data_IF_700403388679
#
_entry.id   IF_700403388679
#
_cell.length_a   1.000
_cell.length_b   1.000
_cell.length_c   1.000
_cell.angle_alpha   90.00
_cell.angle_beta   90.00
_cell.angle_gamma   90.00
#
_symmetry.space_group_name_H-M   'P 1'
#
loop_
_entity.id
_entity.type
_entity.pdbx_description
1 polymer ?
#
# COMPACT_ATOMS: atom_id res chain seq x y z
N UNK A 1 -38.21 18.40 17.72
CA UNK A 1 -36.87 17.83 17.73
C UNK A 1 -36.18 18.10 16.65
N UNK A 2 -35.13 18.97 17.12
CA UNK A 2 -34.19 19.33 15.53
C UNK A 2 -33.27 18.11 15.28
N UNK A 3 -33.25 17.56 14.63
CA UNK A 3 -32.11 16.81 13.44
C UNK A 3 -31.41 17.41 13.01
N UNK A 4 -29.98 16.28 13.41
CA UNK A 4 -29.05 17.14 12.80
C UNK A 4 -28.84 17.51 11.27
N UNK A 5 -28.08 17.87 10.85
CA UNK A 5 -28.22 18.45 9.50
C UNK A 5 -27.82 17.36 9.04
N UNK A 6 -28.42 17.24 7.59
CA UNK A 6 -27.63 15.92 6.42
C UNK A 6 -25.60 16.29 6.69
N UNK A 7 -25.21 15.31 6.16
CA UNK A 7 -23.70 14.88 5.76
C UNK A 7 -23.51 15.97 4.54
N UNK A 8 -22.28 16.27 4.30
CA UNK A 8 -22.09 16.91 2.76
C UNK A 8 -22.38 15.38 1.76
N UNK A 9 -23.10 15.95 0.45
CA UNK A 9 -23.22 15.36 -0.69
C UNK A 9 -22.09 14.18 -0.70
N UNK A 10 -20.75 14.77 -1.43
CA UNK A 10 -20.03 13.83 -1.58
C UNK A 10 -19.69 12.49 -1.16
N UNK A 11 -20.67 12.45 0.36
CA UNK A 11 -20.33 11.14 1.19
C UNK A 11 -21.61 10.22 0.90
N UNK A 12 -22.12 10.87 0.13
CA UNK A 12 -23.43 9.86 -0.41
C UNK A 12 -22.89 8.62 -1.10
N UNK A 13 -23.04 7.60 -1.07
CA UNK A 13 -22.86 6.00 -1.85
C UNK A 13 -21.22 5.53 -1.24
N UNK A 14 -20.60 6.55 0.12
CA UNK A 14 -19.25 5.69 0.21
C UNK A 14 -19.73 5.14 1.44
N UNK A 15 -19.31 3.81 1.12
CA UNK A 15 -19.12 2.98 1.92
C UNK A 15 -18.23 2.99 2.59
N UNK A 16 -17.83 2.22 3.98
CA UNK A 16 -16.51 2.53 5.11
C UNK A 16 -15.65 1.45 4.63
N UNK A 17 -14.29 1.94 5.03
CA UNK A 17 -13.61 0.80 5.00
C UNK A 17 -13.83 -0.27 5.62
N UNK A 18 -14.03 -1.66 5.65
CA UNK A 18 -14.00 -2.44 6.63
C UNK A 18 -12.79 -3.24 6.58
N UNK A 19 -11.68 -3.78 6.97
CA UNK A 19 -10.39 -4.14 7.08
C UNK A 19 -11.01 -5.63 7.35
N UNK A 20 -11.99 -5.90 7.99
CA UNK A 20 -12.51 -7.35 8.77
C UNK A 20 -11.67 -7.88 9.68
N UNK A 21 -11.45 -7.15 11.05
CA UNK A 21 -10.61 -7.19 11.85
C UNK A 21 -11.72 -8.40 12.70
N UNK A 22 -11.46 -9.68 12.35
CA UNK A 22 -11.72 -10.47 12.63
C UNK A 22 -10.72 -11.99 13.39
N UNK A 23 -10.99 -12.13 15.12
CA UNK A 23 -10.31 -12.92 16.22
C UNK A 23 -9.97 -14.33 14.77
N UNK A 24 -8.44 -14.65 14.76
CA UNK A 24 -8.24 -15.80 14.02
C UNK A 24 -7.28 -16.36 14.43
N UNK A 25 -6.72 -17.43 14.34
CA UNK A 25 -5.06 -18.28 14.66
C UNK A 25 -4.35 -17.73 14.29
N UNK A 26 -4.39 -17.61 12.54
CA UNK A 26 -3.41 -17.16 11.86
C UNK A 26 -3.87 -15.74 11.06
N UNK A 27 -2.69 -14.72 11.07
CA UNK A 27 -3.84 -13.59 10.51
C UNK A 27 -2.62 -13.09 9.24
N UNK A 28 -3.55 -13.74 8.19
CA UNK A 28 -3.09 -13.58 6.60
C UNK A 28 -3.63 -12.56 5.50
N UNK A 29 -3.99 -11.50 6.41
CA UNK A 29 -5.35 -11.00 5.41
C UNK A 29 -4.77 -9.61 5.18
N UNK A 30 -3.37 -8.70 6.00
CA UNK A 30 -3.59 -7.24 6.29
C UNK A 30 -1.89 -7.29 5.54
N UNK A 31 -1.45 -8.38 4.82
CA UNK A 31 -0.05 -7.90 4.41
C UNK A 31 0.60 -7.50 5.20
N UNK A 32 0.34 -8.00 6.56
CA UNK A 32 1.51 -7.47 7.66
C UNK A 32 2.69 -8.28 7.69
N UNK A 33 4.16 -7.80 8.16
CA UNK A 33 5.36 -8.56 8.40
C UNK A 33 4.73 -9.71 9.34
N UNK A 34 5.55 -11.05 9.07
CA UNK A 34 4.92 -12.30 9.51
C UNK A 34 5.78 -12.40 11.36
N UNK A 35 7.47 -11.28 11.09
CA UNK A 35 7.84 -11.12 11.73
C UNK A 35 8.03 -9.62 12.47
N UNK A 36 8.22 -9.98 13.77
CA UNK A 36 8.33 -8.45 14.58
C UNK A 36 9.72 -8.00 14.46
N UNK A 37 9.96 -6.68 14.32
CA UNK A 37 11.33 -5.78 14.91
C UNK A 37 12.51 -6.60 15.30
N UNK A 38 13.47 -6.59 14.63
CA UNK A 38 14.46 -7.60 15.11
C UNK A 38 14.88 -7.47 16.28
N UNK A 39 15.69 -8.18 17.44
CA UNK A 39 15.97 -7.85 18.33
C UNK A 39 16.79 -6.34 19.24
N UNK A 40 17.69 -6.38 18.11
CA UNK A 40 18.69 -5.38 18.13
C UNK A 40 18.31 -3.70 18.11
N UNK A 41 17.24 -4.05 16.98
CA UNK A 41 16.54 -2.69 16.93
C UNK A 41 15.63 -2.21 17.71
N UNK A 42 14.56 -3.56 18.56
CA UNK A 42 14.01 -3.48 19.48
C UNK A 42 14.64 -2.48 21.34
N UNK A 43 15.90 -3.02 20.58
CA UNK A 43 16.71 -2.41 21.78
C UNK A 43 16.98 -1.13 21.82
N UNK A 44 17.45 -0.19 20.84
CA UNK A 44 17.33 0.78 20.45
C UNK A 44 16.18 1.57 20.28
N UNK A 45 15.14 0.58 19.88
CA UNK A 45 13.73 1.81 20.43
C UNK A 45 13.87 2.23 21.72
N UNK A 46 13.94 1.21 22.57
CA UNK A 46 14.11 0.72 24.50
C UNK A 46 14.81 2.37 25.05
N UNK A 47 16.27 2.36 24.00
CA UNK A 47 16.91 3.16 24.89
C UNK A 47 16.27 4.94 24.12
N UNK A 48 15.59 4.54 23.18
CA UNK A 48 15.25 6.45 22.77
C UNK A 48 13.67 6.32 23.07
N UNK A 49 13.24 5.86 24.17
CA UNK A 49 11.94 5.74 24.53
C UNK A 49 12.29 6.09 26.25
N UNK A 50 13.50 5.64 26.67
CA UNK A 50 14.12 6.04 28.11
C UNK A 50 13.85 7.29 28.19
N UNK A 51 13.56 7.54 29.45
CA UNK A 51 12.99 9.15 29.53
C UNK A 51 12.66 10.47 29.05
N UNK A 52 11.32 9.69 27.65
CA UNK A 52 11.22 10.22 26.69
C UNK A 52 10.07 11.28 27.07
N UNK A 53 9.97 12.90 26.49
CA UNK A 53 9.01 13.48 26.90
C UNK A 53 7.44 13.73 26.38
N UNK A 54 7.18 12.85 26.94
CA UNK A 54 5.23 12.31 26.46
C UNK A 54 4.59 14.28 26.41
N UNK A 55 5.25 15.05 27.19
CA UNK A 55 4.30 16.10 27.46
C UNK A 55 4.68 17.01 26.46
N UNK A 56 5.51 16.58 25.46
CA UNK A 56 6.00 18.06 24.56
C UNK A 56 5.69 17.47 23.03
N UNK A 57 4.86 18.17 22.37
CA UNK A 57 5.10 17.97 20.74
C UNK A 57 6.07 17.52 20.38
N UNK A 58 6.01 17.15 19.04
CA UNK A 58 7.02 16.32 18.49
C UNK A 58 7.61 17.78 17.50
N UNK A 59 8.71 17.27 16.93
CA UNK A 59 9.15 17.93 15.43
C UNK A 59 7.88 17.94 14.41
N UNK A 60 7.38 18.88 14.60
CA UNK A 60 6.07 19.33 13.30
C UNK A 60 6.62 18.39 12.07
N UNK A 61 8.01 18.06 11.53
CA UNK A 61 8.29 17.62 10.62
C UNK A 61 9.29 16.22 10.74
N UNK A 62 9.62 16.08 11.74
CA UNK A 62 9.96 15.23 11.76
C UNK A 62 11.95 14.55 10.83
N UNK A 63 12.49 15.82 11.92
CA UNK A 63 13.58 16.22 10.23
C UNK A 63 14.93 14.98 10.18
N UNK A 64 15.06 14.76 12.25
CA UNK A 64 15.37 13.76 12.11
C UNK A 64 15.64 12.48 11.13
N UNK A 65 14.06 11.90 11.01
CA UNK A 65 13.83 10.75 10.07
C UNK A 65 14.09 11.28 8.88
N UNK A 66 13.54 12.31 8.28
CA UNK A 66 14.51 12.84 7.16
C UNK A 66 14.98 13.13 6.85
N UNK A 67 15.84 13.53 7.25
CA UNK A 67 17.43 13.19 7.13
C UNK A 67 17.90 12.12 6.67
N UNK A 68 17.81 11.27 7.51
CA UNK A 68 18.38 9.52 6.85
C UNK A 68 17.44 8.99 5.64
N UNK A 69 16.13 9.34 5.42
CA UNK A 69 15.36 9.24 4.58
C UNK A 69 16.10 9.73 2.89
N UNK A 70 16.95 10.92 3.06
CA UNK A 70 16.86 12.06 2.27
C UNK A 70 18.26 11.15 1.88
N UNK A 71 19.18 11.27 2.97
CA UNK A 71 21.04 10.98 2.50
C UNK A 71 20.62 9.32 1.99
N UNK A 72 19.49 8.04 2.50
CA UNK A 72 19.49 6.90 1.80
C UNK A 72 18.98 6.74 0.40
N UNK A 73 18.64 8.33 0.31
CA UNK A 73 18.14 8.23 -1.25
C UNK A 73 18.80 9.21 -2.06
N UNK A 74 20.28 9.78 -1.63
CA UNK A 74 20.61 10.80 -2.45
C UNK A 74 20.00 12.30 -2.64
N UNK A 75 19.12 12.75 -1.73
CA UNK A 75 18.40 13.48 -1.73
C UNK A 75 18.26 14.18 -0.63
N UNK A 76 17.60 15.67 -0.89
CA UNK A 76 17.71 16.32 0.65
C UNK A 76 16.34 16.35 1.45
N UNK A 77 16.13 16.92 2.19
CA UNK A 77 15.68 16.88 3.49
C UNK A 77 13.99 17.32 3.00
N UNK A 78 14.23 18.71 2.04
CA UNK A 78 13.38 19.17 0.94
C UNK A 78 12.28 18.18 0.29
N UNK A 79 13.00 17.16 -0.39
CA UNK A 79 12.37 16.44 -0.91
C UNK A 79 11.34 15.06 -0.32
N UNK A 80 11.65 15.49 1.07
CA UNK A 80 11.10 14.47 1.97
C UNK A 80 9.69 15.00 2.40
N UNK A 81 8.58 13.95 2.78
CA UNK A 81 7.67 14.31 3.93
C UNK A 81 7.08 13.12 4.34
N UNK A 82 7.21 13.07 5.34
CA UNK A 82 6.92 12.66 6.69
C UNK A 82 4.99 12.05 6.66
N UNK A 83 3.86 11.27 6.66
CA UNK A 83 2.89 11.30 7.65
C UNK A 83 2.33 10.05 8.05
N UNK A 84 1.44 10.26 8.92
CA UNK A 84 1.23 9.21 9.71
C UNK A 84 0.48 7.92 8.82
N UNK A 85 0.79 7.44 8.44
CA UNK A 85 1.35 5.92 7.54
C UNK A 85 1.21 6.78 5.92
N UNK A 86 0.75 5.43 4.91
CA UNK A 86 0.51 6.05 3.86
C UNK A 86 -0.48 6.48 3.37
N UNK A 87 -2.08 6.32 3.97
CA UNK A 87 -3.18 7.24 4.16
C UNK A 87 -3.43 8.55 4.18
N UNK A 88 -2.80 8.70 5.16
CA UNK A 88 -2.64 10.24 5.69
C UNK A 88 -2.17 10.88 3.81
N UNK A 89 -1.07 10.68 3.95
CA UNK A 89 -0.12 10.89 2.12
C UNK A 89 -1.19 10.69 0.84
N UNK A 90 -1.97 9.89 0.77
CA UNK A 90 -3.08 9.64 -0.38
C UNK A 90 -3.91 10.61 0.14
N UNK A 91 -4.62 10.92 1.43
CA UNK A 91 -5.81 11.82 1.41
C UNK A 91 -5.08 13.13 0.84
N UNK A 92 -4.01 13.44 1.94
CA UNK A 92 -3.14 14.70 1.49
C UNK A 92 -3.15 14.70 -0.67
N UNK A 93 -2.46 13.73 -1.11
CA UNK A 93 -3.06 14.21 -2.17
C UNK A 93 -4.01 13.82 -3.13
N UNK A 94 -5.25 13.64 -2.08
CA UNK A 94 -6.61 14.31 -2.61
C UNK A 94 -7.04 15.32 -2.50
N UNK A 95 -6.56 15.88 -1.24
CA UNK A 95 -6.87 17.52 -1.01
C UNK A 95 -5.61 18.36 -2.22
N UNK A 96 -4.67 18.06 -2.31
CA UNK A 96 -3.75 18.96 -2.43
C UNK A 96 -4.24 18.80 -4.20
N UNK A 97 -4.10 17.93 -4.86
CA UNK A 97 -4.58 17.91 -6.50
C UNK A 97 -5.81 17.87 -6.99
N UNK A 98 -6.88 17.30 -5.51
CA UNK A 98 -7.99 16.85 -6.18
C UNK A 98 -9.14 18.25 -5.69
N UNK A 99 -10.54 17.64 -5.86
CA UNK A 99 -11.50 18.68 -5.38
C UNK A 99 -12.35 18.70 -6.85
N UNK A 100 -13.57 19.76 -6.74
CA UNK A 100 -14.52 20.12 -8.01
C UNK A 100 -14.36 20.39 -8.63
N UNK A 101 -14.14 19.86 -10.23
CA UNK A 101 -13.67 20.27 -11.73
C UNK A 101 -12.53 19.44 -11.73
N UNK A 102 -11.98 18.64 -10.78
CA UNK A 102 -10.63 17.87 -10.87
C UNK A 102 -10.55 16.89 -11.52
N UNK A 103 -9.49 15.87 -11.96
CA UNK A 103 -10.40 14.60 -12.57
C UNK A 103 -8.99 13.45 -12.02
N UNK A 104 -9.06 13.02 -11.42
CA UNK A 104 -8.28 11.42 -10.83
C UNK A 104 -8.51 10.16 -11.56
N UNK A 105 -7.21 10.06 -12.60
CA UNK A 105 -6.88 8.63 -13.42
C UNK A 105 -6.96 7.39 -12.33
N UNK A 106 -7.76 6.75 -12.17
CA UNK A 106 -7.38 5.39 -11.28
C UNK A 106 -7.32 4.00 -12.09
N UNK A 107 -6.47 2.87 -11.98
CA UNK A 107 -6.18 1.92 -12.89
C UNK A 107 -7.03 0.68 -11.71
N UNK A 108 -8.18 0.41 -11.93
CA UNK A 108 -8.71 -0.64 -10.23
C UNK A 108 -8.18 -2.28 -11.71
N UNK A 109 -8.50 -3.21 -10.85
CA UNK A 109 -8.68 -3.75 -9.28
C UNK A 109 -7.54 -2.65 -8.97
N UNK A 110 -7.27 -2.27 -7.81
CA UNK A 110 -5.98 -1.52 -7.64
C UNK A 110 -6.66 -1.11 -5.73
N UNK A 111 -5.98 -0.34 -5.23
CA UNK A 111 -5.85 -0.06 -3.25
C UNK A 111 -7.76 1.07 -3.70
N UNK A 112 -8.58 0.45 -2.99
CA UNK A 112 -10.05 1.24 -2.98
C UNK A 112 -9.77 2.41 -1.88
N UNK A 113 -8.68 2.62 -1.68
CA UNK A 113 -8.70 4.28 -0.42
C UNK A 113 -8.25 5.25 -1.68
N UNK A 114 -7.76 4.80 -2.84
CA UNK A 114 -7.35 6.00 -3.99
C UNK A 114 -8.50 6.74 -4.29
N UNK A 115 -9.22 6.10 -4.75
CA UNK A 115 -10.97 6.02 -5.51
C UNK A 115 -11.57 6.87 -3.94
N UNK A 116 -11.68 6.07 -2.94
CA UNK A 116 -12.79 6.98 -2.11
C UNK A 116 -12.05 8.13 -1.29
N UNK A 117 -11.10 8.11 -1.73
CA UNK A 117 -10.57 10.01 -1.09
C UNK A 117 -10.42 11.06 -2.53
N UNK A 118 -10.27 10.37 -3.31
CA UNK A 118 -10.78 11.47 -4.65
C UNK A 118 -12.50 11.26 -4.71
N UNK A 119 -13.19 10.68 -4.12
CA UNK A 119 -14.54 10.90 -4.35
C UNK A 119 -14.85 11.65 -2.70
N UNK A 120 -14.38 11.16 -1.25
CA UNK A 120 -14.27 12.47 -0.59
C UNK A 120 -14.03 13.93 -1.13
N UNK A 121 -13.25 14.26 -1.77
CA UNK A 121 -12.62 15.79 -1.91
C UNK A 121 -13.45 16.44 -2.98
N UNK A 122 -14.39 15.59 -3.89
CA UNK A 122 -15.45 16.05 -4.88
C UNK A 122 -14.78 15.70 -5.98
N UNK A 123 -13.71 15.24 -6.76
CA UNK A 123 -12.78 14.70 -7.54
C UNK A 123 -13.81 13.74 -8.84
N UNK A 124 -13.62 14.05 -9.84
CA UNK A 124 -14.29 12.67 -11.15
C UNK A 124 -13.12 11.89 -11.11
N UNK A 125 -13.22 10.97 -10.95
CA UNK A 125 -13.14 9.76 -10.98
C UNK A 125 -12.79 8.92 -12.18
N UNK A 126 -12.05 8.84 -12.85
CA UNK A 126 -11.96 8.24 -14.59
C UNK A 126 -11.21 6.56 -14.58
N UNK A 127 -11.87 5.47 -14.22
CA UNK A 127 -11.42 4.06 -14.24
C UNK A 127 -10.93 3.78 -15.81
N UNK A 128 -9.93 2.92 -15.53
CA UNK A 128 -9.02 2.34 -16.65
C UNK A 128 -8.72 1.16 -16.11
N UNK A 129 -9.43 0.14 -16.34
CA UNK A 129 -9.77 -1.48 -15.92
C UNK A 129 -8.53 -1.90 -16.35
N UNK A 130 -8.01 -2.64 -15.24
CA UNK A 130 -6.90 -3.80 -16.06
C UNK A 130 -7.05 -5.27 -16.75
N UNK A 131 -6.41 -5.35 -17.41
CA UNK A 131 -6.87 -6.76 -18.26
C UNK A 131 -7.17 -7.40 -17.38
N UNK A 132 -7.61 -8.94 -17.59
CA UNK A 132 -7.86 -9.98 -17.20
C UNK A 132 -6.76 -10.77 -16.30
N UNK A 133 -5.46 -10.37 -16.95
CA UNK A 133 -4.56 -11.01 -16.26
C UNK A 133 -3.85 -9.86 -15.17
N UNK A 134 -4.33 -9.06 -15.28
CA UNK A 134 -4.11 -7.98 -13.68
C UNK A 134 -3.22 -7.09 -14.17
N UNK A 135 -2.76 -6.97 -15.68
CA UNK A 135 -1.62 -5.91 -16.09
C UNK A 135 -2.54 -5.10 -16.82
N UNK A 136 -1.52 -3.90 -16.67
CA UNK A 136 -2.29 -2.30 -16.60
C UNK A 136 -2.66 -2.36 -18.27
N UNK A 137 -3.81 -1.99 -18.75
CA UNK A 137 -3.81 -1.70 -20.20
C UNK A 137 -3.08 -0.67 -20.33
N UNK A 138 -1.75 -0.51 -20.46
CA UNK A 138 -1.06 0.62 -21.06
C UNK A 138 -1.53 1.10 -21.91
N UNK A 139 -1.81 0.99 -23.19
CA UNK A 139 -2.38 1.51 -24.53
C UNK A 139 -3.54 2.88 -23.80
N UNK A 140 -4.30 1.93 -23.29
CA UNK A 140 -5.74 2.80 -23.25
C UNK A 140 -5.56 3.68 -21.77
N UNK A 141 -4.69 3.24 -20.92
CA UNK A 141 -4.07 4.57 -20.23
C UNK A 141 -3.45 5.57 -20.46
N UNK A 142 -2.41 5.36 -21.34
CA UNK A 142 -1.83 6.44 -22.13
C UNK A 142 -2.77 7.19 -22.89
N UNK A 143 -3.24 6.61 -23.88
CA UNK A 143 -4.52 7.38 -24.68
C UNK A 143 -5.50 8.40 -23.67
N UNK A 144 -6.09 8.02 -22.94
CA UNK A 144 -6.69 8.49 -21.80
C UNK A 144 -6.14 9.73 -21.20
N UNK A 145 -4.55 9.73 -21.01
CA UNK A 145 -3.92 10.68 -20.24
C UNK A 145 -3.51 11.80 -21.41
N UNK A 146 -3.60 11.42 -22.75
CA UNK A 146 -3.74 12.33 -23.56
C UNK A 146 -4.29 13.53 -24.27
N UNK A 147 -5.63 12.69 -23.72
CA UNK A 147 -6.63 14.21 -23.67
C UNK A 147 -6.37 15.36 -22.38
N UNK A 148 -5.57 15.18 -21.51
CA UNK A 148 -5.25 16.24 -21.02
C UNK A 148 -6.20 17.14 -19.94
N UNK A 149 -7.19 16.46 -19.76
CA UNK A 149 -7.65 16.76 -18.40
C UNK A 149 -8.24 15.97 -17.26
N UNK A 150 -6.58 15.30 -16.85
CA UNK A 150 -6.27 14.17 -15.87
C UNK A 150 -5.56 15.45 -14.80
N UNK A 151 -6.01 15.64 -13.86
CA UNK A 151 -4.99 16.36 -12.55
C UNK A 151 -4.03 15.53 -11.83
N UNK A 152 -4.06 14.24 -11.67
CA UNK A 152 -3.28 13.38 -10.93
C UNK A 152 -4.12 11.86 -10.85
N UNK A 153 -2.84 10.98 -11.40
CA UNK A 153 -3.03 9.68 -11.69
C UNK A 153 -2.10 8.81 -10.28
N UNK A 154 -2.58 7.53 -9.65
CA UNK A 154 -1.92 6.95 -8.76
C UNK A 154 -1.75 5.46 -9.42
N UNK A 155 -0.31 5.10 -9.65
CA UNK A 155 0.25 3.83 -10.03
C UNK A 155 0.47 2.54 -8.70
N UNK A 156 0.08 1.66 -8.62
CA UNK A 156 0.96 1.04 -7.24
C UNK A 156 1.56 -0.19 -7.88
N UNK A 157 2.83 0.23 -7.56
CA UNK A 157 4.25 -1.09 -8.13
C UNK A 157 4.72 -0.66 -6.86
N UNK A 158 4.47 -2.77 -6.48
CA UNK A 158 3.57 -3.83 -6.44
C UNK A 158 2.02 -3.48 -6.23
N UNK A 159 1.36 -3.56 -7.15
CA UNK A 159 -0.30 -3.04 -7.21
C UNK A 159 -0.81 -4.29 -6.30
N UNK A 160 -1.85 -4.00 -5.53
CA UNK A 160 -2.56 -4.18 -4.51
C UNK A 160 -4.08 -4.39 -4.50
N UNK A 161 -4.83 -5.60 -5.25
CA UNK A 161 -4.42 -7.04 -4.78
C UNK A 161 -3.73 -7.52 -5.64
N UNK A 162 -3.39 -6.99 -6.43
CA UNK A 162 -3.49 -8.42 -7.75
C UNK A 162 -1.32 -8.65 -7.72
N UNK A 163 -0.62 -8.10 -7.04
CA UNK A 163 0.81 -7.97 -6.88
C UNK A 163 2.04 -7.77 -8.31
N UNK A 164 0.96 -7.91 -9.19
CA UNK A 164 2.06 -7.40 -10.34
C UNK A 164 2.55 -5.74 -10.35
N UNK A 165 3.55 -5.76 -10.95
CA UNK A 165 4.61 -4.72 -11.06
C UNK A 165 3.93 -4.32 -12.57
N UNK A 166 3.90 -2.50 -12.13
CA UNK A 166 4.39 -1.47 -13.39
C UNK A 166 5.51 -1.92 -14.52
N UNK A 167 5.25 -1.31 -15.61
CA UNK A 167 6.91 -1.31 -16.29
C UNK A 167 7.31 0.04 -16.50
N UNK A 168 8.49 -0.20 -16.11
CA UNK A 168 9.55 1.21 -15.89
C UNK A 168 9.04 2.18 -17.41
N UNK A 169 9.52 1.64 -18.56
CA UNK A 169 9.19 2.06 -19.78
C UNK A 169 7.82 3.01 -20.09
N UNK A 170 6.68 2.08 -19.39
CA UNK A 170 5.50 2.44 -19.26
C UNK A 170 5.08 3.40 -18.27
N UNK A 171 5.54 3.71 -17.11
CA UNK A 171 5.59 4.59 -15.93
C UNK A 171 6.88 5.84 -16.89
N UNK A 172 7.93 6.03 -17.20
CA UNK A 172 8.42 6.81 -18.17
C UNK A 172 7.32 7.35 -19.14
N UNK A 173 6.96 6.76 -20.20
CA UNK A 173 6.04 7.29 -20.60
C UNK A 173 4.57 7.88 -20.36
N UNK A 174 4.31 7.41 -19.32
CA UNK A 174 2.78 7.90 -18.53
C UNK A 174 3.29 9.32 -18.03
N UNK A 175 4.48 9.72 -16.96
CA UNK A 175 5.29 11.00 -16.96
C UNK A 175 5.45 12.09 -17.78
N UNK A 176 5.92 11.43 -19.03
CA UNK A 176 5.90 11.98 -20.41
C UNK A 176 4.62 12.46 -21.10
N UNK A 177 3.67 11.68 -20.41
CA UNK A 177 2.59 12.48 -21.83
C UNK A 177 1.69 13.24 -21.10
N UNK A 178 1.89 13.93 -19.90
CA UNK A 178 1.23 15.07 -19.40
C UNK A 178 1.64 15.76 -18.04
N UNK A 179 1.37 17.10 -17.89
CA UNK A 179 1.38 17.92 -16.37
C UNK A 179 0.83 16.87 -15.31
N UNK A 180 0.27 16.25 -15.66
CA UNK A 180 -0.80 15.66 -14.70
C UNK A 180 0.38 15.15 -13.08
N UNK A 181 -0.10 15.21 -12.44
CA UNK A 181 1.12 14.22 -11.22
C UNK A 181 1.04 13.21 -11.02
N UNK A 182 1.54 11.79 -11.12
CA UNK A 182 1.44 10.90 -10.87
C UNK A 182 2.65 10.28 -9.65
N UNK A 183 1.66 9.89 -9.09
CA UNK A 183 2.19 9.28 -7.62
C UNK A 183 2.72 7.67 -7.75
N UNK A 184 3.73 7.10 -8.10
CA UNK A 184 4.03 5.80 -7.97
C UNK A 184 4.01 5.29 -6.18
N UNK A 185 3.08 4.64 -5.73
CA UNK A 185 2.74 3.67 -4.58
C UNK A 185 3.90 2.71 -4.60
N UNK A 186 5.26 2.58 -3.89
CA UNK A 186 6.04 2.32 -3.68
C UNK A 186 5.81 1.28 -2.38
N UNK A 187 4.45 1.03 -1.55
CA UNK A 187 4.54 0.21 -0.51
C UNK A 187 5.13 -1.09 -0.31
N UNK A 188 5.58 -1.69 -1.62
CA UNK A 188 5.81 -2.82 -1.64
C UNK A 188 7.03 -2.89 -2.04
N UNK A 189 7.71 -1.83 -2.39
CA UNK A 189 8.76 -1.81 -3.28
C UNK A 189 9.95 -2.63 -2.63
N UNK A 190 10.50 -3.08 -1.55
CA UNK A 190 11.58 -3.63 -0.59
C UNK A 190 11.34 -5.32 -0.99
N UNK A 191 10.57 -5.78 -1.66
CA UNK A 191 10.03 -7.13 -1.71
C UNK A 191 9.81 -7.51 -3.29
N UNK A 192 10.41 -6.25 -4.26
CA UNK A 192 10.25 -6.58 -5.75
C UNK A 192 11.61 -5.78 -5.89
N UNK A 193 12.06 -5.46 -5.54
CA UNK A 193 13.58 -4.73 -5.83
C UNK A 193 13.56 -2.95 -7.23
N UNK A 194 12.29 -2.93 -7.53
CA UNK A 194 12.37 -1.86 -8.35
C UNK A 194 11.43 -0.62 -7.71
N UNK A 195 12.25 0.66 -8.24
CA UNK A 195 11.65 2.14 -7.64
C UNK A 195 11.75 2.82 -8.90
N UNK A 196 11.14 4.25 -8.92
CA UNK A 196 11.33 4.99 -9.81
C UNK A 196 12.25 6.19 -9.01
N UNK A 197 12.67 5.84 -8.10
CA UNK A 197 13.56 6.87 -7.29
C UNK A 197 14.51 7.30 -8.17
N UNK A 198 15.28 6.53 -9.11
CA UNK A 198 16.38 7.27 -9.84
C UNK A 198 15.77 8.54 -11.49
N UNK A 199 14.59 8.38 -11.35
CA UNK A 199 13.72 8.98 -11.90
C UNK A 199 13.47 10.47 -11.16
N UNK A 200 13.35 10.66 -10.07
CA UNK A 200 12.80 11.62 -9.22
C UNK A 200 13.42 13.20 -10.07
N UNK A 201 14.62 13.07 -10.17
CA UNK A 201 15.56 14.61 -10.72
C UNK A 201 15.31 14.92 -12.13
N UNK A 202 14.68 13.48 -13.29
CA UNK A 202 13.77 14.13 -13.91
C UNK A 202 12.42 14.51 -14.55
N UNK A 203 11.82 14.08 -13.38
CA UNK A 203 10.53 14.34 -13.84
C UNK A 203 9.42 15.14 -12.32
N UNK A 204 9.43 16.54 -13.23
CA UNK A 204 9.03 17.20 -11.81
C UNK A 204 7.50 17.01 -10.95
N UNK A 205 6.89 16.18 -12.15
CA UNK A 205 5.47 15.69 -11.48
C UNK A 205 5.30 14.26 -10.99
N UNK A 206 6.73 13.54 -10.68
CA UNK A 206 7.00 12.58 -10.22
C UNK A 206 7.01 12.17 -8.69
N UNK A 207 5.80 12.04 -7.77
CA UNK A 207 6.23 11.36 -6.21
C UNK A 207 5.92 10.11 -6.10
N UNK A 208 6.58 9.57 -5.21
CA UNK A 208 6.67 8.15 -4.43
C UNK A 208 6.25 8.06 -3.32
N UNK A 209 5.65 7.08 -3.11
CA UNK A 209 4.73 6.93 -1.84
C UNK A 209 5.36 5.61 -1.23
N UNK A 210 6.07 5.55 -0.08
CA UNK A 210 7.00 4.62 0.57
C UNK A 210 6.34 4.42 2.22
N UNK A 211 6.12 3.02 2.72
CA UNK A 211 5.73 3.02 4.41
C UNK A 211 6.57 1.66 4.86
N UNK A 212 6.40 2.04 6.46
CA UNK A 212 7.65 1.67 7.17
C UNK A 212 6.52 0.03 7.87
N UNK A 213 4.87 0.51 7.04
CA UNK A 213 3.87 -0.93 7.48
C UNK A 213 4.64 -2.38 7.33
N UNK A 214 4.72 -2.65 6.17
CA UNK A 214 4.90 -3.67 5.45
C UNK A 214 6.35 -4.22 5.32
N UNK A 215 7.24 -4.25 4.97
CA UNK A 215 8.89 -4.50 5.07
C UNK A 215 9.72 -4.28 6.92
N UNK A 216 9.21 -3.03 6.90
CA UNK A 216 10.06 -2.66 8.14
C UNK A 216 9.11 -3.09 9.10
N UNK A 217 8.14 -3.77 9.91
CA UNK A 217 7.28 -4.22 10.80
C UNK A 217 6.49 -3.58 11.28
N UNK A 218 6.45 -2.20 10.99
CA UNK A 218 5.86 -1.34 11.49
C UNK A 218 3.97 -0.60 11.22
N UNK A 219 3.52 -1.69 10.69
CA UNK A 219 1.78 -1.55 10.66
C UNK A 219 1.27 -0.91 11.95
N UNK A 220 1.83 -1.64 13.45
CA UNK A 220 0.98 -0.51 14.32
C UNK A 220 1.25 1.10 14.43
N UNK A 221 2.69 1.21 13.91
CA UNK A 221 3.55 2.65 14.29
C UNK A 221 2.82 3.51 13.63
N UNK A 222 2.23 2.99 12.09
CA UNK A 222 1.69 4.27 11.16
C UNK A 222 2.71 5.28 11.40
N UNK A 223 3.53 4.97 10.21
CA UNK A 223 4.91 5.49 9.49
C UNK A 223 4.97 5.54 8.09
N UNK A 224 4.55 6.51 7.01
CA UNK A 224 4.91 6.36 5.86
C UNK A 224 5.36 7.59 5.50
N UNK A 225 6.09 7.69 4.03
CA UNK A 225 6.78 8.94 3.73
C UNK A 225 6.31 8.93 2.08
N UNK A 226 7.06 10.37 1.38
CA UNK A 226 6.78 10.40 0.01
C UNK A 226 8.46 10.99 -0.20
N UNK A 227 8.43 10.74 -1.31
CA UNK A 227 9.50 11.39 -2.37
C UNK A 227 8.97 12.11 -3.20
N UNK A 228 9.44 13.45 -3.52
CA UNK A 228 8.95 14.19 -4.55
C UNK A 228 9.73 15.09 -4.79
N UNK A 229 9.76 16.26 -5.99
CA UNK A 229 10.51 17.69 -6.02
C UNK A 229 9.71 17.96 -4.94
N UNK A 230 10.95 19.51 -4.65
CA UNK A 230 10.98 20.66 -3.34
C UNK A 230 9.56 21.06 -3.62
N UNK A 231 9.09 21.72 -5.14
CA UNK A 231 7.97 22.38 -5.46
C UNK A 231 6.86 21.78 -4.53
N UNK A 232 6.81 20.35 -5.24
CA UNK A 232 5.69 19.33 -5.40
C UNK A 232 5.58 19.17 -3.47
N UNK A 233 6.66 18.83 -2.70
CA UNK A 233 6.36 18.93 -1.50
C UNK A 233 5.75 20.15 -0.90
N UNK A 234 6.15 21.00 -1.15
CA UNK A 234 5.60 22.60 -0.66
C UNK A 234 4.37 22.58 -0.33
N UNK A 235 3.31 22.09 -1.81
CA UNK A 235 1.66 22.04 -1.46
C UNK A 235 1.48 20.88 -0.99
N UNK A 236 1.99 19.74 -0.35
CA UNK A 236 1.60 18.67 0.04
C UNK A 236 1.36 19.45 1.82
N UNK A 237 2.66 20.43 2.27
CA UNK A 237 2.35 21.02 3.26
C UNK A 237 1.68 21.91 3.43
N UNK A 238 0.75 22.31 2.35
CA UNK A 238 -0.24 23.21 2.73
C UNK A 238 -1.31 22.83 3.05
N UNK A 239 -1.66 21.20 3.16
CA UNK A 239 -2.97 20.73 3.48
C UNK A 239 -2.49 20.00 4.80
N UNK A 240 -1.29 19.15 5.15
CA UNK A 240 -0.89 18.49 6.09
C UNK A 240 -1.45 18.90 7.33
N UNK A 241 -1.67 18.20 8.21
CA UNK A 241 -2.22 18.37 9.72
C UNK A 241 -0.74 18.50 10.50
N UNK A 242 -0.77 20.05 11.71
CA UNK A 242 0.42 19.86 12.16
C UNK A 242 0.87 18.82 13.17
N UNK A 243 1.76 18.89 13.44
CA UNK A 243 1.74 17.39 14.63
C UNK A 243 0.89 16.13 13.55
N UNK A 244 0.87 15.65 12.57
CA UNK A 244 -0.02 14.51 12.23
C UNK A 244 1.18 13.51 12.80
N UNK A 245 2.45 13.46 12.98
CA UNK A 245 3.09 12.07 13.28
C UNK A 245 3.17 12.11 14.53
N UNK A 246 2.87 11.49 15.64
CA UNK A 246 3.71 11.66 17.26
C UNK A 246 4.88 11.47 17.10
N UNK A 247 5.27 12.19 18.09
CA UNK A 247 6.54 11.61 19.11
C UNK A 247 7.51 10.69 19.12
N UNK A 248 6.55 9.28 19.70
CA UNK A 248 6.87 8.00 19.88
C UNK A 248 7.17 7.45 18.52
N UNK A 249 5.95 7.64 17.29
CA UNK A 249 6.37 6.98 15.87
C UNK A 249 7.10 7.82 15.27
N UNK A 250 7.69 8.86 15.37
CA UNK A 250 9.00 9.39 14.78
C UNK A 250 10.42 9.08 15.08
N UNK A 251 10.62 8.58 16.48
CA UNK A 251 11.56 7.77 17.43
C UNK A 251 12.07 6.34 17.30
N UNK A 252 11.03 5.61 16.91
CA UNK A 252 10.49 4.35 16.27
C UNK A 252 10.66 4.77 15.39
N UNK A 253 10.65 4.89 14.30
CA UNK A 253 10.81 5.19 12.95
C UNK A 253 12.54 5.55 12.32
N UNK A 254 12.90 6.28 13.09
CA UNK A 254 14.22 6.96 13.07
C UNK A 254 15.21 5.77 13.64
N UNK A 255 14.84 4.81 14.87
CA UNK A 255 15.23 3.42 15.15
C UNK A 255 15.36 2.79 14.13
N UNK A 256 14.11 2.25 13.35
CA UNK A 256 14.36 1.34 12.32
C UNK A 256 14.84 1.49 11.12
N UNK A 257 14.70 3.31 10.93
CA UNK A 257 15.66 3.55 9.69
C UNK A 257 17.02 3.17 9.54
N UNK A 258 17.33 3.73 10.64
CA UNK A 258 19.07 3.79 10.37
C UNK A 258 19.52 1.84 10.72
N UNK A 259 18.31 1.00 10.95
CA UNK A 259 19.26 -0.50 10.89
C UNK A 259 18.21 -1.10 10.51
N UNK A 260 17.99 0.04 8.78
CA UNK A 260 17.34 -0.74 7.82
C UNK A 260 17.85 -2.40 7.42
N UNK A 261 19.20 -1.96 7.27
CA UNK A 261 19.58 -3.18 6.81
C UNK A 261 19.54 -4.72 7.56
N UNK A 262 19.55 -4.82 8.93
CA UNK A 262 18.81 -5.64 9.80
C UNK A 262 17.43 -6.38 9.28
N UNK A 263 16.44 -5.82 8.60
CA UNK A 263 15.43 -6.46 7.80
C UNK A 263 15.42 -7.06 6.57
N UNK A 264 16.81 -7.30 5.91
CA UNK A 264 17.08 -7.69 4.65
C UNK A 264 16.44 -9.06 4.64
N UNK A 265 16.82 -9.98 5.83
CA UNK A 265 16.68 -11.11 5.74
C UNK A 265 15.64 -11.60 6.12
N UNK A 266 15.11 -11.31 7.09
CA UNK A 266 13.50 -11.26 7.10
C UNK A 266 12.49 -11.25 5.37
N UNK A 267 13.06 -9.70 4.91
CA UNK A 267 12.37 -9.42 3.25
C UNK A 267 12.74 -10.80 2.54
N UNK A 268 14.12 -11.09 2.33
CA UNK A 268 14.56 -12.33 1.40
C UNK A 268 13.92 -13.32 1.88
N UNK A 269 13.42 -13.90 3.05
CA UNK A 269 12.43 -15.04 3.63
C UNK A 269 10.84 -14.61 3.39
N UNK A 270 10.13 -13.50 3.27
CA UNK A 270 9.16 -13.15 2.26
C UNK A 270 9.15 -13.74 0.86
N UNK A 271 10.26 -13.22 0.53
CA UNK A 271 10.45 -13.33 -1.37
C UNK A 271 10.53 -14.94 -1.20
N UNK A 272 11.04 -15.95 -0.32
CA UNK A 272 10.89 -17.08 -0.68
C UNK A 272 9.83 -17.83 -0.44
N UNK A 273 9.20 -17.41 0.55
CA UNK A 273 7.70 -17.56 1.08
C UNK A 273 6.95 -17.56 0.31
N UNK A 274 7.09 -16.59 -0.70
CA UNK A 274 5.79 -16.23 -1.84
C UNK A 274 6.43 -16.96 -2.76
N UNK A 275 7.52 -17.70 -2.99
CA UNK A 275 7.54 -18.00 -4.38
C UNK A 275 7.34 -19.69 -3.57
N UNK A 276 6.91 -20.58 -2.66
CA UNK A 276 6.75 -21.60 -2.52
C UNK A 276 4.71 -21.87 -2.40
N UNK A 277 4.35 -20.50 -1.75
CA UNK A 277 2.78 -19.87 -1.91
C UNK A 277 1.97 -20.67 -3.50
N UNK A 278 2.97 -19.45 -4.31
CA UNK A 278 2.83 -20.00 -5.75
C UNK A 278 2.89 -21.22 -6.24
N UNK A 279 3.97 -21.89 -6.12
CA UNK A 279 4.15 -22.91 -6.43
C UNK A 279 3.04 -23.85 -5.99
N UNK A 280 2.68 -23.92 -4.87
CA UNK A 280 1.73 -25.57 -4.11
C UNK A 280 0.02 -24.28 -4.24
N UNK A 281 -0.05 -23.40 -4.58
CA UNK A 281 -1.57 -23.13 -4.91
C UNK A 281 -1.60 -23.61 -6.37
N UNK A 282 -0.64 -23.35 -7.01
CA UNK A 282 -0.80 -23.89 -8.90
C UNK A 282 -1.03 -25.22 -8.74
N UNK A 283 -0.68 -25.87 -7.86
CA UNK A 283 -0.87 -27.10 -8.22
C UNK A 283 -2.08 -27.49 -7.22
N UNK A 284 -2.79 -26.85 -6.82
CA UNK A 284 -4.35 -27.59 -5.94
C UNK A 284 -5.28 -27.03 -7.59
N UNK A 285 -6.11 -28.44 -7.91
CA UNK A 285 -6.85 -28.09 -8.62
C UNK A 285 -7.90 -27.06 -8.77
N UNK A 286 -8.38 -26.27 -9.24
CA UNK A 286 -9.54 -25.35 -9.37
C UNK A 286 -8.98 -24.26 -8.98
N UNK A 287 -7.79 -23.96 -8.58
CA UNK A 287 -7.25 -22.40 -7.89
C UNK A 287 -5.79 -21.88 -9.23
N UNK A 288 -6.29 -20.59 -9.38
CA UNK A 288 -5.21 -20.06 -10.33
C UNK A 288 -4.70 -19.07 -9.51
N UNK A 289 -3.44 -19.42 -9.53
CA UNK A 289 -2.42 -17.90 -8.31
C UNK A 289 -2.00 -17.49 -9.50
N UNK A 290 -1.78 -16.01 -8.93
CA UNK A 290 -1.24 -14.57 -10.22
C UNK A 290 -0.36 -14.24 -9.55
N UNK A 291 0.78 -14.43 -10.39
CA UNK A 291 2.15 -14.25 -10.35
C UNK A 291 2.31 -12.72 -9.18
N UNK A 292 3.34 -12.58 -8.12
CA UNK A 292 3.22 -11.52 -7.28
C UNK A 292 4.85 -10.88 -6.90
N UNK A 293 5.01 -9.84 -6.93
CA UNK A 293 6.05 -9.04 -6.91
C UNK A 293 6.05 -8.57 -5.00
N UNK A 294 4.99 -8.45 -4.63
CA UNK A 294 4.64 -8.34 -3.40
C UNK A 294 4.62 -9.50 -2.47
N UNK A 295 4.72 -9.11 -0.64
CA UNK A 295 4.39 -9.96 0.47
C UNK A 295 3.12 -10.63 0.60
N UNK A 296 2.36 -11.18 -0.79
CA UNK A 296 1.16 -11.42 -0.65
C UNK A 296 0.36 -12.10 -2.50
N UNK A 297 -0.08 -12.88 -2.30
CA UNK A 297 -0.52 -13.98 -3.82
C UNK A 297 -1.73 -13.77 -3.62
N UNK A 298 -2.47 -13.14 -4.89
CA UNK A 298 -3.75 -13.21 -5.06
C UNK A 298 -4.12 -14.37 -5.69
N UNK A 299 -5.40 -15.16 -5.56
CA UNK A 299 -5.42 -16.41 -6.30
C UNK A 299 -6.72 -16.30 -6.51
N UNK A 300 -7.61 -17.10 -7.52
CA UNK A 300 -9.39 -17.60 -8.01
C UNK A 300 -9.49 -18.81 -7.49
N UNK A 301 -10.55 -18.82 -6.90
CA UNK A 301 -11.41 -20.30 -6.95
C UNK A 301 -12.46 -20.39 -6.87
N UNK A 302 -13.24 -21.24 -7.36
CA UNK A 302 -15.10 -21.08 -7.69
C UNK A 302 -15.17 -21.20 -5.93
N UNK A 303 -16.53 -20.21 -5.93
CA UNK A 303 -17.16 -20.40 -4.76
C UNK A 303 -16.47 -19.46 -3.45
N UNK A 304 -15.44 -18.64 -3.76
CA UNK A 304 -14.77 -18.11 -3.17
C UNK A 304 -14.68 -17.36 -1.24
N UNK A 305 -15.86 -16.93 -1.83
CA UNK A 305 -16.71 -16.91 -0.34
C UNK A 305 -16.94 -17.83 0.51
N UNK A 306 -17.51 -19.45 0.26
CA UNK A 306 -17.48 -19.99 0.84
C UNK A 306 -15.83 -20.83 1.08
N UNK A 307 -14.93 -20.97 0.38
CA UNK A 307 -13.68 -21.23 0.63
C UNK A 307 -12.86 -20.26 1.71
N UNK A 308 -13.01 -18.94 1.42
CA UNK A 308 -12.62 -18.67 2.80
C UNK A 308 -13.95 -18.21 3.98
N UNK A 309 -14.55 -18.66 4.16
CA UNK A 309 -15.73 -18.70 5.57
C UNK A 309 -14.69 -20.15 5.56
N UNK A 310 -14.73 -21.72 5.08
CA UNK A 310 -14.06 -22.37 5.55
C UNK A 310 -12.68 -22.22 6.40
N UNK A 311 -11.54 -21.54 5.30
CA UNK A 311 -10.33 -21.15 5.73
C UNK A 311 -10.63 -20.42 7.34
N UNK A 312 -11.41 -19.40 7.60
CA UNK A 312 -11.69 -18.48 9.09
C UNK A 312 -12.00 -19.62 9.94
N UNK A 313 -12.93 -20.45 9.73
CA UNK A 313 -13.47 -21.65 10.31
C UNK A 313 -12.55 -22.50 11.17
N UNK A 314 -10.98 -22.79 10.30
CA UNK A 314 -10.01 -23.52 10.56
C UNK A 314 -9.18 -22.72 11.38
N UNK A 315 -9.22 -21.32 11.57
CA UNK A 315 -8.88 -20.37 12.47
C UNK A 315 -7.61 -19.51 11.36
N UNK A 316 -7.79 -19.81 9.98
CA UNK A 316 -7.17 -18.52 8.85
C UNK A 316 -7.89 -17.74 8.55
N UNK A 317 -7.48 -16.68 8.56
CA UNK A 317 -7.97 -14.85 8.33
C UNK A 317 -7.07 -14.80 7.10
N UNK A 318 -7.73 -14.56 5.80
CA UNK A 318 -7.51 -14.07 4.39
C UNK A 318 -7.95 -13.26 3.76
N UNK A 319 -7.76 -12.48 3.05
CA UNK A 319 -8.70 -11.42 2.35
C UNK A 319 -9.35 -11.87 1.31
N UNK A 320 -10.93 -11.72 1.84
CA UNK A 320 -11.72 -11.96 0.45
C UNK A 320 -12.15 -10.62 -0.46
N UNK A 321 -11.90 -11.00 -1.44
CA UNK A 321 -12.38 -10.21 -2.75
C UNK A 321 -13.72 -10.37 -3.48
N UNK A 322 -14.15 -11.59 -3.54
CA UNK A 322 -15.34 -12.45 -4.21
C UNK A 322 -15.97 -11.85 -4.43
N UNK A 323 -16.62 -10.82 -3.65
CA UNK A 323 -17.66 -9.80 -4.26
C UNK A 323 -17.31 -8.38 -4.87
N UNK A 324 -15.56 -8.42 -4.77
CA UNK A 324 -15.36 -7.06 -5.46
C UNK A 324 -15.50 -6.77 -6.61
N UNK A 325 -15.92 -5.68 -7.56
CA UNK A 325 -15.67 -5.68 -9.25
C UNK A 325 -14.31 -6.22 -9.61
N UNK A 326 -13.93 -6.43 -10.54
CA UNK A 326 -12.90 -6.72 -11.23
C UNK A 326 -12.18 -8.30 -10.48
N UNK A 327 -12.14 -8.53 -9.35
CA UNK A 327 -12.32 -9.61 -8.79
C UNK A 327 -12.80 -10.71 -8.35
N UNK A 328 -13.92 -10.67 -8.55
CA UNK A 328 -14.66 -12.24 -8.71
C UNK A 328 -14.45 -13.33 -8.57
N UNK A 329 -14.66 -14.14 -7.66
CA UNK A 329 -13.88 -15.27 -6.75
C UNK A 329 -12.58 -15.17 -6.65
N UNK A 330 -11.95 -14.07 -6.16
CA UNK A 330 -10.59 -14.09 -5.70
C UNK A 330 -10.72 -13.90 -4.31
N UNK A 331 -9.29 -14.50 -4.01
CA UNK A 331 -8.73 -14.33 -2.56
C UNK A 331 -7.17 -13.56 -2.48
N UNK A 332 -6.91 -13.00 -1.49
CA UNK A 332 -5.31 -12.59 -1.25
C UNK A 332 -5.19 -12.93 0.14
N UNK A 333 -4.06 -13.86 0.28
CA UNK A 333 -3.20 -14.46 0.99
C UNK A 333 -1.94 -13.72 1.08
N UNK A 334 -1.53 -13.05 2.75
CA UNK A 334 -0.32 -12.35 2.87
C UNK A 334 0.39 -13.69 3.38
N UNK A 335 1.97 -13.49 2.61
CA UNK A 335 3.01 -14.27 2.86
C UNK A 335 3.36 -14.08 4.04
N UNK A 336 2.94 -15.47 5.22
CA UNK A 336 3.27 -15.21 6.26
C UNK A 336 4.35 -16.82 6.74
N UNK A 337 4.88 -16.73 7.65
CA UNK A 337 6.22 -17.39 8.19
C UNK A 337 5.94 -18.68 7.35
N UNK A 338 6.78 -19.41 7.31
CA UNK A 338 7.17 -20.89 6.54
C UNK A 338 5.64 -21.87 7.38
N UNK A 339 5.69 -21.59 8.55
CA UNK A 339 4.69 -22.42 9.58
C UNK A 339 3.47 -22.00 9.35
N UNK A 340 2.86 -20.61 9.23
CA UNK A 340 1.88 -20.18 9.03
C UNK A 340 1.47 -20.27 7.55
N UNK A 341 2.02 -20.19 6.28
CA UNK A 341 1.86 -20.72 4.90
C UNK A 341 1.44 -21.92 4.90
N UNK A 342 2.27 -23.10 5.32
CA UNK A 342 1.82 -24.50 5.85
C UNK A 342 0.39 -24.87 6.08
N UNK A 343 0.06 -24.41 7.26
CA UNK A 343 -1.43 -24.15 7.62
C UNK A 343 -2.05 -23.71 7.07
N UNK A 344 -2.15 -22.69 6.27
CA UNK A 344 -2.77 -21.92 4.97
C UNK A 344 -3.04 -23.12 4.21
N UNK A 345 -2.10 -23.44 3.64
CA UNK A 345 -1.85 -24.83 2.45
C UNK A 345 -2.63 -26.20 2.74
N UNK A 346 -2.57 -26.43 3.51
CA UNK A 346 -3.25 -27.54 4.49
C UNK A 346 -4.97 -27.45 4.25
N UNK A 347 -5.07 -26.45 5.19
CA UNK A 347 -6.69 -26.05 5.43
C UNK A 347 -7.35 -26.02 3.81
N UNK A 348 -6.60 -25.01 2.88
CA UNK A 348 -6.96 -24.88 1.58
C UNK A 348 -7.05 -26.43 0.95
N UNK A 349 -6.14 -27.00 1.19
CA UNK A 349 -6.31 -28.12 0.21
C UNK A 349 -7.26 -29.29 0.74
N UNK A 350 -7.77 -29.54 2.32
CA UNK A 350 -8.60 -30.03 2.92
C UNK A 350 -10.14 -29.47 2.16
N UNK A 351 -9.99 -28.29 2.57
CA UNK A 351 -11.90 -27.56 1.86
C UNK A 351 -11.67 -27.95 0.51
N UNK A 352 -10.92 -27.90 -0.53
CA UNK A 352 -11.06 -28.44 -1.93
C UNK A 352 -11.43 -29.54 -2.24
N UNK A 353 -10.77 -30.52 -1.03
CA UNK A 353 -10.97 -32.18 -1.48
C UNK A 353 -12.72 -32.42 -0.46
N UNK A 354 -12.99 -31.54 0.01
CA UNK A 354 -14.54 -32.15 0.93
C UNK A 354 -15.45 -31.49 -0.39
N UNK A 355 -14.85 -30.66 -1.19
CA UNK A 355 -15.85 -30.21 -2.09
C UNK A 355 -15.84 -31.13 -3.89
N UNK A 356 -14.59 -31.63 -3.81
CA UNK A 356 -14.57 -32.70 -5.17
C UNK A 356 -15.08 -33.95 -4.95
#
# INVERSE_FOLDING_TARGET
>A
MHGVRNSHPNLAGIVPYDPKYLPAKQYLSANENPSNVPEEVQLEIRKALKGFPFNRYPDPLGNALRDLIAEANGLSRENVLLGNGGDELLFNLALTWGGPGRTFLNVPPTFSVYEANARLTGTKVVNIPRKENFDIDEEAVLARMAEGDIDFAVITSPNNPTGKMANETFLKKLLDSSDALIMVDEAYFEFSCFSMRPYLDQYENLVILRTFSKAFSLAGVRMGYLLANTSVIREFLKVRQPYSVDSVSQAIATAVYRNRSLFVPGINQIIEQRGVLLEELGKMPGVTAFDSDSNYVLFRVADAGEVWQGLYDRGVLIRDFSHSQYLENCLRVSVGSPEENQVFLDALAEILNERS
#
